data_IF_675274198813
#
_entry.id   IF_675274198813
#
_cell.length_a   1.000
_cell.length_b   1.000
_cell.length_c   1.000
_cell.angle_alpha   90.00
_cell.angle_beta   90.00
_cell.angle_gamma   90.00
#
_symmetry.space_group_name_H-M   'P 1'
#
loop_
_entity.id
_entity.type
_entity.pdbx_description
1 polymer ?
#
# COMPACT_ATOMS: atom_id res chain seq x y z
N UNK A 1 8.97 23.66 3.63
CA UNK A 1 9.38 22.24 4.32
C UNK A 1 8.13 21.99 4.91
N UNK A 2 7.16 20.94 5.01
CA UNK A 2 6.03 20.49 5.35
C UNK A 2 6.07 19.29 6.20
N UNK A 3 5.99 19.24 7.36
CA UNK A 3 5.86 17.81 8.27
C UNK A 3 5.04 17.39 8.02
N UNK A 4 5.00 16.20 6.86
CA UNK A 4 3.93 15.25 6.83
C UNK A 4 3.79 14.22 8.50
N UNK A 5 3.42 14.40 9.54
CA UNK A 5 3.58 13.46 10.51
C UNK A 5 2.31 12.32 10.29
N UNK A 6 2.55 10.94 9.50
CA UNK A 6 2.08 10.05 9.69
C UNK A 6 1.63 10.01 10.65
N UNK A 7 0.27 9.81 11.26
CA UNK A 7 -0.39 9.70 12.40
C UNK A 7 -0.74 8.25 12.05
N UNK A 8 -0.20 6.80 12.76
CA UNK A 8 -0.91 5.38 13.54
C UNK A 8 -1.63 5.84 14.44
N UNK A 9 -3.04 5.13 13.42
CA UNK A 9 -4.15 5.40 14.52
C UNK A 9 -4.35 4.07 15.03
N UNK A 10 -4.79 3.76 16.40
CA UNK A 10 -4.88 2.49 16.95
C UNK A 10 -6.71 2.55 17.51
N UNK A 11 -7.02 1.35 17.25
CA UNK A 11 -8.33 1.04 17.89
C UNK A 11 -8.51 -0.18 17.78
N UNK A 12 -9.61 -0.12 19.02
CA UNK A 12 -9.88 -2.42 19.00
C UNK A 12 -11.21 -2.85 18.40
N UNK A 13 -11.30 -3.73 18.40
CA UNK A 13 -12.27 -4.29 16.97
C UNK A 13 -13.15 -5.32 18.60
N UNK A 14 -14.55 -5.59 18.36
CA UNK A 14 -15.37 -5.96 19.05
C UNK A 14 -14.65 -7.47 19.75
N UNK A 15 -13.68 -8.31 18.85
CA UNK A 15 -13.17 -9.26 19.44
C UNK A 15 -11.92 -8.92 20.57
N UNK A 16 -11.64 -7.93 20.69
CA UNK A 16 -10.53 -7.20 21.87
C UNK A 16 -8.73 -7.28 20.80
N UNK A 17 -9.19 -7.32 19.84
CA UNK A 17 -7.84 -7.47 18.73
C UNK A 17 -7.39 -5.71 19.01
N UNK A 18 -6.24 -5.20 18.83
CA UNK A 18 -5.92 -4.09 18.59
C UNK A 18 -5.84 -4.01 16.89
N UNK A 19 -6.37 -2.85 16.16
CA UNK A 19 -6.34 -2.34 15.25
C UNK A 19 -5.35 -1.31 14.97
N UNK A 20 -4.24 -1.37 14.03
CA UNK A 20 -3.49 -0.31 13.89
C UNK A 20 -3.61 0.00 12.52
N UNK A 21 -3.93 1.28 11.58
CA UNK A 21 -4.15 2.09 10.58
C UNK A 21 -2.71 2.78 10.03
N UNK A 22 -2.38 2.64 9.00
CA UNK A 22 -1.40 3.52 8.00
C UNK A 22 -2.33 3.77 6.78
N UNK A 23 -2.55 5.49 6.51
CA UNK A 23 -2.81 6.11 5.78
C UNK A 23 -2.14 6.88 4.82
N UNK A 24 -2.49 6.40 3.38
CA UNK A 24 -1.28 6.65 2.27
C UNK A 24 -2.04 7.95 1.87
N UNK A 25 -1.45 9.00 1.91
CA UNK A 25 -2.24 10.22 1.68
C UNK A 25 -2.21 10.78 0.32
N UNK A 26 -1.23 10.25 -0.53
CA UNK A 26 -1.43 10.56 -2.10
C UNK A 26 -2.54 9.91 -2.88
N UNK A 27 -2.79 8.53 -2.34
CA UNK A 27 -3.94 7.66 -3.41
C UNK A 27 -5.21 7.53 -2.38
N UNK A 28 -4.88 7.75 -0.93
CA UNK A 28 -5.90 7.83 0.03
C UNK A 28 -6.49 6.25 -0.12
N UNK A 29 -5.59 5.39 -0.23
CA UNK A 29 -5.38 3.78 0.25
C UNK A 29 -4.76 4.02 1.89
N UNK A 30 -5.26 2.89 2.55
CA UNK A 30 -5.46 2.39 3.60
C UNK A 30 -4.85 0.95 4.20
N UNK A 31 -3.97 0.65 5.03
CA UNK A 31 -3.52 -0.60 5.45
C UNK A 31 -3.68 -0.80 6.60
N UNK A 32 -4.53 -1.80 7.31
CA UNK A 32 -5.02 -1.88 8.68
C UNK A 32 -3.87 -3.21 8.67
N UNK A 33 -3.39 -3.48 9.82
CA UNK A 33 -2.78 -4.63 10.88
C UNK A 33 -3.48 -4.98 11.76
N UNK A 34 -4.25 -5.92 12.36
CA UNK A 34 -5.15 -6.83 13.27
C UNK A 34 -3.74 -7.38 14.51
N UNK A 35 -3.91 -7.21 15.65
CA UNK A 35 -2.87 -7.76 16.40
C UNK A 35 -2.76 -9.40 16.33
N UNK A 36 -3.77 -9.97 16.14
CA UNK A 36 -3.87 -11.29 15.46
C UNK A 36 -3.40 -12.00 14.49
N UNK A 37 -2.49 -10.82 13.68
CA UNK A 37 -1.68 -11.32 12.78
C UNK A 37 -2.64 -11.13 11.28
N UNK A 38 -3.83 -10.49 11.00
CA UNK A 38 -4.27 -10.21 9.70
C UNK A 38 -4.17 -8.83 9.62
N UNK A 39 -4.42 -9.00 8.12
CA UNK A 39 -4.40 -7.41 7.42
C UNK A 39 -5.22 -7.17 6.44
N UNK A 40 -5.63 -6.24 5.99
CA UNK A 40 -6.51 -5.76 5.10
C UNK A 40 -5.78 -4.31 4.39
N UNK A 41 -7.11 -4.38 3.17
CA UNK A 41 -6.34 -2.81 2.15
C UNK A 41 -7.77 -2.11 2.23
N UNK A 42 -8.08 -0.85 2.72
CA UNK A 42 -8.92 -0.17 2.10
C UNK A 42 -9.36 0.77 1.53
N UNK A 43 -10.21 1.40 1.00
CA UNK A 43 -9.94 2.52 0.54
C UNK A 43 -11.04 3.82 1.50
N UNK A 44 -10.37 5.09 0.94
CA UNK A 44 -10.88 6.19 1.91
C UNK A 44 -12.15 5.94 2.28
N UNK A 45 -13.13 6.02 1.14
CA UNK A 45 -14.44 5.76 1.59
C UNK A 45 -14.98 4.52 2.39
N UNK A 46 -14.29 3.87 2.52
CA UNK A 46 -14.54 2.37 3.32
C UNK A 46 -14.16 3.05 4.61
N UNK A 47 -13.23 3.28 4.47
CA UNK A 47 -12.29 3.69 6.20
C UNK A 47 -13.85 4.80 6.57
N UNK A 48 -14.27 5.62 5.98
CA UNK A 48 -14.81 6.96 6.49
C UNK A 48 -15.95 6.37 6.93
N UNK A 49 -16.87 4.95 6.08
CA UNK A 49 -18.03 4.85 6.57
C UNK A 49 -17.93 3.49 7.56
N UNK A 50 -16.73 3.13 7.82
CA UNK A 50 -16.55 2.25 9.25
C UNK A 50 -16.10 3.22 10.76
N UNK A 51 -16.28 4.08 10.29
CA UNK A 51 -15.16 5.58 11.50
C UNK A 51 -16.94 5.86 12.14
N UNK A 52 -17.66 6.17 10.37
CA UNK A 52 -19.03 7.01 11.06
C UNK A 52 -19.88 5.57 11.67
N UNK A 53 -19.33 4.41 11.46
CA UNK A 53 -20.79 3.49 11.84
C UNK A 53 -21.55 2.87 11.00
N UNK A 54 -21.52 3.23 9.85
CA UNK A 54 -22.75 2.69 8.59
C UNK A 54 -21.74 2.05 8.09
N UNK A 55 -20.74 1.57 8.63
CA UNK A 55 -20.79 0.08 7.95
C UNK A 55 -19.44 -0.23 8.95
N UNK A 56 -19.61 -1.87 9.00
CA UNK A 56 -18.16 -2.76 10.09
C UNK A 56 -17.51 -3.96 9.18
N UNK A 57 -16.35 -3.92 9.94
CA UNK A 57 -15.49 -4.92 9.10
C UNK A 57 -16.18 -6.03 8.82
N UNK A 58 -16.23 -6.29 7.68
CA UNK A 58 -16.38 -7.55 7.34
C UNK A 58 -15.29 -8.90 7.64
N UNK A 59 -14.99 -10.20 8.36
CA UNK A 59 -14.18 -11.06 8.65
C UNK A 59 -13.70 -11.97 7.57
N UNK A 60 -14.19 -11.83 6.59
CA UNK A 60 -13.41 -12.47 5.44
C UNK A 60 -12.49 -11.30 4.76
N UNK A 61 -12.90 -9.86 4.99
CA UNK A 61 -11.41 -8.95 4.41
C UNK A 61 -10.44 -8.90 5.11
N UNK A 62 -10.58 -9.71 6.31
CA UNK A 62 -8.96 -10.00 7.03
C UNK A 62 -8.42 -11.34 6.24
N UNK A 63 -7.25 -10.95 5.93
CA UNK A 63 -6.02 -11.83 5.32
C UNK A 63 -5.60 -12.07 6.38
N UNK A 64 -5.18 -13.09 6.41
CA UNK A 64 -3.84 -13.92 7.39
C UNK A 64 -2.23 -13.88 6.72
N UNK A 65 -1.82 -13.43 7.74
CA UNK A 65 -0.53 -13.16 7.20
C UNK A 65 0.39 -14.32 7.04
N UNK A 66 0.48 -14.23 5.79
CA UNK A 66 1.60 -15.69 5.08
C UNK A 66 2.75 -16.12 5.62
N UNK A 67 3.49 -15.18 6.16
CA UNK A 67 4.74 -15.27 6.89
C UNK A 67 5.58 -15.47 5.48
N UNK A 68 5.60 -15.13 4.42
CA UNK A 68 5.74 -14.76 3.51
C UNK A 68 6.39 -13.65 2.45
N UNK A 69 6.91 -13.58 1.32
CA UNK A 69 6.89 -12.38 0.92
C UNK A 69 5.76 -12.39 -0.29
N UNK A 70 4.86 -10.99 -0.16
CA UNK A 70 3.91 -10.78 -1.00
C UNK A 70 3.71 -9.78 -1.60
N UNK A 71 3.94 -9.11 -2.51
CA UNK A 71 3.89 -7.96 -3.28
C UNK A 71 2.67 -7.75 -4.35
N UNK A 72 2.17 -6.15 -3.90
CA UNK A 72 1.27 -5.75 -5.40
C UNK A 72 1.44 -4.49 -5.34
N UNK A 73 1.24 -4.19 -6.60
CA UNK A 73 1.47 -2.76 -7.28
C UNK A 73 0.36 -2.69 -7.80
N UNK A 74 -0.11 -0.71 -7.39
CA UNK A 74 -1.46 0.13 -7.85
C UNK A 74 -0.96 1.23 -8.43
N UNK A 75 -1.26 1.91 -8.93
CA UNK A 75 -1.42 3.13 -10.16
C UNK A 75 -2.60 3.55 -10.09
N UNK A 76 -2.72 5.03 -9.92
CA UNK A 76 -3.88 6.04 -10.57
C UNK A 76 -4.17 5.73 -12.09
N UNK A 77 -5.32 5.84 -12.58
CA UNK A 77 -5.71 5.51 -14.38
C UNK A 77 -5.27 6.68 -15.23
N UNK A 78 -4.33 7.35 -14.40
CA UNK A 78 -3.72 8.48 -15.36
C UNK A 78 -2.38 7.95 -16.42
N UNK A 79 -2.14 7.45 -17.72
CA UNK A 79 -1.25 7.26 -18.37
C UNK A 79 -0.70 8.17 -19.23
N UNK A 80 -1.29 9.71 -19.36
CA UNK A 80 -1.20 10.33 -20.41
C UNK A 80 0.26 11.53 -20.48
N UNK A 81 1.08 10.75 -19.60
CA UNK A 81 2.25 11.81 -19.68
C UNK A 81 1.78 12.64 -18.05
N UNK A 82 0.38 12.69 -17.56
CA UNK A 82 0.30 13.72 -16.00
C UNK A 82 1.08 12.67 -15.02
N UNK A 83 1.53 13.36 -14.18
CA UNK A 83 1.76 12.86 -12.83
C UNK A 83 0.49 12.16 -12.36
N UNK A 84 0.97 11.04 -11.54
CA UNK A 84 -0.28 10.62 -10.49
C UNK A 84 0.24 9.66 -9.25
N UNK A 85 -0.52 9.05 -8.33
CA UNK A 85 -0.28 8.53 -7.27
C UNK A 85 0.20 6.87 -7.77
N UNK A 86 1.69 6.46 -7.08
CA UNK A 86 1.97 4.83 -7.50
C UNK A 86 2.31 4.64 -5.91
N UNK A 87 1.63 3.21 -5.65
CA UNK A 87 1.61 2.13 -4.65
C UNK A 87 2.62 1.04 -5.21
N UNK A 88 3.55 0.73 -3.86
CA UNK A 88 3.92 -0.78 -3.95
C UNK A 88 3.63 -0.67 -2.31
N UNK A 89 3.16 -2.35 -2.12
CA UNK A 89 2.87 -2.59 -0.62
C UNK A 89 2.56 -4.35 -0.73
N UNK A 90 2.79 -4.59 0.73
CA UNK A 90 2.99 -5.82 0.53
C UNK A 90 2.80 -6.68 2.25
N UNK A 91 3.47 -7.91 1.91
CA UNK A 91 3.72 -8.63 3.43
C UNK A 91 5.30 -8.65 3.85
N UNK A 92 5.79 -8.52 4.61
CA UNK A 92 7.22 -8.65 5.13
C UNK A 92 7.04 -10.00 6.05
N UNK A 93 8.24 -10.93 5.48
CA UNK A 93 8.58 -12.38 6.43
C UNK A 93 9.22 -12.55 7.22
N UNK A 94 9.94 -11.00 7.90
CA UNK A 94 10.58 -11.25 8.92
C UNK A 94 10.33 -9.79 9.00
N UNK A 95 11.50 -9.29 10.50
CA UNK A 95 12.09 -8.05 10.35
C UNK A 95 12.94 -7.31 9.25
N UNK A 96 12.59 -7.54 8.61
CA UNK A 96 13.17 -6.94 7.01
C UNK A 96 12.96 -5.56 6.81
N UNK A 97 13.40 -4.78 6.04
CA UNK A 97 13.04 -3.40 5.46
C UNK A 97 13.10 -3.02 4.30
N UNK A 98 12.28 -3.15 3.53
CA UNK A 98 12.17 -2.84 1.77
C UNK A 98 12.85 -1.37 1.59
N UNK A 99 13.51 -1.30 0.45
CA UNK A 99 14.08 0.02 -0.28
C UNK A 99 13.22 -0.02 -1.39
N UNK A 100 12.71 0.96 -1.77
CA UNK A 100 12.17 1.41 -3.03
C UNK A 100 12.93 2.14 -4.26
N UNK A 101 13.52 2.21 -5.11
CA UNK A 101 14.31 2.91 -6.10
C UNK A 101 13.57 3.16 -7.31
N UNK A 102 13.05 4.17 -7.70
CA UNK A 102 12.70 4.92 -8.62
C UNK A 102 14.01 4.97 -9.77
N UNK A 103 13.39 4.55 -11.28
CA UNK A 103 14.43 4.68 -12.47
C UNK A 103 14.94 6.38 -12.29
N UNK A 104 14.69 7.43 -11.77
CA UNK A 104 15.19 8.67 -11.94
C UNK A 104 16.31 8.87 -10.47
N UNK A 105 16.25 7.39 -10.05
CA UNK A 105 17.26 7.19 -8.58
C UNK A 105 16.28 7.82 -7.38
N UNK A 106 15.44 8.24 -7.44
CA UNK A 106 14.26 9.18 -6.09
C UNK A 106 13.96 7.77 -5.47
N UNK A 107 14.07 7.77 -3.99
CA UNK A 107 13.66 7.07 -3.17
C UNK A 107 12.67 7.37 -1.98
N UNK A 108 11.67 6.92 -2.49
CA UNK A 108 10.14 7.11 -1.59
C UNK A 108 10.44 6.72 -0.25
N UNK A 109 9.69 7.21 0.99
CA UNK A 109 9.54 6.71 2.24
C UNK A 109 8.32 5.63 2.20
N UNK A 110 9.05 4.43 2.36
CA UNK A 110 8.62 3.38 2.82
C UNK A 110 8.09 2.80 4.01
N UNK A 111 7.08 2.63 4.39
CA UNK A 111 6.22 3.19 5.59
C UNK A 111 5.91 1.39 6.08
N UNK A 112 5.38 1.02 7.49
CA UNK A 112 5.41 -0.24 7.68
C UNK A 112 3.75 -0.01 8.81
N UNK A 113 3.33 -0.97 8.84
CA UNK A 113 2.10 -1.22 9.88
C UNK A 113 2.22 -3.03 10.46
N UNK A 114 2.51 -3.16 11.53
CA UNK A 114 2.64 -4.55 11.78
C UNK A 114 3.48 -5.67 10.76
N UNK A 115 3.29 -6.20 9.89
CA UNK A 115 3.91 -6.80 9.14
C UNK A 115 3.48 -6.76 7.71
N UNK A 116 2.81 -5.52 7.25
CA UNK A 116 2.96 -5.22 5.81
C UNK A 116 3.73 -3.86 5.72
N UNK A 117 4.15 -3.45 4.79
CA UNK A 117 4.59 -2.35 4.28
C UNK A 117 4.10 -1.53 2.95
N UNK A 118 4.31 -0.50 2.91
CA UNK A 118 3.40 0.03 1.94
C UNK A 118 4.72 1.40 1.05
N UNK A 119 4.78 1.37 0.34
CA UNK A 119 5.96 3.29 -0.31
C UNK A 119 4.54 3.75 -1.23
N UNK A 120 4.09 4.74 -1.15
CA UNK A 120 4.35 5.82 -2.35
C UNK A 120 4.71 6.62 -2.80
N UNK A 121 4.24 7.06 -3.86
CA UNK A 121 4.87 8.80 -4.47
C UNK A 121 3.99 8.66 -5.56
N UNK A 122 4.41 10.42 -6.12
CA UNK A 122 3.40 10.98 -7.26
C UNK A 122 4.64 11.06 -8.13
N UNK A 123 4.42 10.82 -9.35
CA UNK A 123 5.31 10.90 -10.50
C UNK A 123 4.50 10.87 -11.99
N UNK A 124 5.14 10.99 -13.16
CA UNK A 124 4.87 10.09 -14.32
C UNK A 124 4.91 8.95 -14.13
N UNK A 125 4.35 7.88 -15.04
CA UNK A 125 4.53 6.59 -15.17
C UNK A 125 6.09 6.01 -15.40
N UNK A 126 6.89 5.62 -14.20
CA UNK A 126 8.03 5.12 -14.57
C UNK A 126 8.63 3.57 -13.38
N UNK A 127 9.22 2.89 -14.06
CA UNK A 127 9.78 1.61 -13.72
C UNK A 127 10.50 2.20 -11.86
N UNK A 128 9.83 0.85 -11.05
CA UNK A 128 10.42 1.24 -9.30
C UNK A 128 10.81 -0.16 -9.25
N UNK A 129 12.11 -0.50 -8.41
CA UNK A 129 12.56 -1.39 -8.01
C UNK A 129 12.50 -1.50 -6.57
N UNK A 130 11.97 -2.87 -6.01
CA UNK A 130 11.73 -2.88 -4.84
C UNK A 130 13.27 -3.88 -4.26
N UNK A 131 13.97 -3.51 -3.42
CA UNK A 131 14.87 -4.38 -2.49
C UNK A 131 14.55 -4.87 -1.22
N UNK A 132 14.74 -6.48 -1.11
CA UNK A 132 13.77 -7.02 0.25
C UNK A 132 14.48 -8.41 0.28
N UNK A 133 15.22 -8.65 1.52
CA UNK A 133 15.79 -9.80 1.65
C UNK A 133 17.11 -10.20 0.86
N UNK A 134 17.26 -9.23 0.05
CA UNK A 134 18.69 -9.90 -0.75
C UNK A 134 18.04 -9.87 -2.28
N UNK A 135 16.50 -9.98 -2.54
CA UNK A 135 16.02 -9.88 -3.56
C UNK A 135 15.63 -8.67 -4.04
N UNK A 136 15.61 -8.50 -5.83
CA UNK A 136 15.37 -7.27 -6.30
C UNK A 136 14.81 -7.49 -7.70
N UNK A 137 13.08 -6.70 -7.20
CA UNK A 137 12.10 -7.14 -7.99
C UNK A 137 11.99 -5.76 -8.86
N UNK A 138 11.48 -5.70 -10.17
CA UNK A 138 11.14 -4.33 -10.81
C UNK A 138 10.18 -4.07 -11.22
N UNK A 139 9.37 -3.25 -10.85
CA UNK A 139 7.90 -2.81 -11.59
C UNK A 139 7.84 -1.93 -12.75
N UNK A 140 7.92 -2.60 -13.68
CA UNK A 140 7.43 -1.97 -14.79
C UNK A 140 7.08 -0.34 -15.17
N UNK A 141 5.85 -0.25 -14.24
CA UNK A 141 4.98 0.50 -14.78
C UNK A 141 4.55 1.60 -15.29
N UNK A 142 3.87 0.53 -16.53
CA UNK A 142 3.80 0.77 -18.07
C UNK A 142 2.38 0.60 -18.19
N UNK A 143 1.78 1.58 -18.97
CA UNK A 143 0.52 1.71 -19.50
C UNK A 143 0.09 0.42 -20.01
N UNK A 144 -1.55 -0.55 -19.95
CA UNK A 144 -1.56 -1.57 -19.91
C UNK A 144 -1.63 -1.73 -21.07
N UNK A 145 -0.73 -2.43 -22.32
CA UNK A 145 -1.01 -1.79 -23.66
C UNK A 145 -2.47 -2.73 -24.35
N UNK A 146 -3.27 -1.73 -24.36
CA UNK A 146 -4.53 -1.85 -24.96
C UNK A 146 -3.98 -2.18 -26.86
N UNK A 147 -3.48 -3.21 -27.33
CA UNK A 147 -4.05 -3.41 -28.77
C UNK A 147 -5.25 -2.61 -28.85
N UNK A 148 -5.29 -1.55 -29.42
CA UNK A 148 -6.22 -1.02 -30.37
C UNK A 148 -5.63 -2.30 -31.62
N UNK A 149 -5.91 -3.54 -31.54
CA UNK A 149 -6.79 -3.95 -32.97
C UNK A 149 -7.97 -3.59 -33.11
N UNK A 150 -8.01 -3.53 -34.10
CA UNK A 150 -9.96 -3.00 -34.57
C UNK A 150 -10.20 -1.46 -34.27
N UNK A 151 -9.72 -1.17 -36.06
CA UNK A 151 -10.00 -1.48 -37.22
C UNK A 151 -10.22 0.00 -38.29
#
# INVERSE_FOLDING_TARGET
>A
MALLGEEAVVRYEPTGAEVQTLVLSASGWLLQWRSDGRWRELSDAQHESEVDGSQQPLEDEWVRWSGTFDRQAKGGARWDGVATWWLLYGELPEDSTPIVVLADGQRPAVLQVGKVWACEWVSIAQPATLHLAGEQITFPFTEPFYRRDLG
#
